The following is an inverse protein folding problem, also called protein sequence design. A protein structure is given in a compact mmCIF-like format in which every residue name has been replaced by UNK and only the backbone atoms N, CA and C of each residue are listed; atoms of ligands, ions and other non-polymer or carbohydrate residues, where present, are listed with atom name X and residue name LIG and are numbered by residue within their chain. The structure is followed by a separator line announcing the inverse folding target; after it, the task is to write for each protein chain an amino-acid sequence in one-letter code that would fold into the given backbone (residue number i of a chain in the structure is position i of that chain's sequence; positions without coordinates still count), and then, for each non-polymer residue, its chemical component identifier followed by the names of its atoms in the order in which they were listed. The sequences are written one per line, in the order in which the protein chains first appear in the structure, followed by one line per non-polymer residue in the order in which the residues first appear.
data_IF_693610478491
#
_entry.id   IF_693610478491
#
_cell.length_a   1.000
_cell.length_b   1.000
_cell.length_c   1.000
_cell.angle_alpha   90.00
_cell.angle_beta   90.00
_cell.angle_gamma   90.00
#
_symmetry.space_group_name_H-M   'P 1'
#
loop_
_entity.id
_entity.type
_entity.pdbx_description
1 polymer ?
#
# COMPACT_ATOMS: atom_id res chain seq x y z
N UNK A 1 -50.02 20.98 66.68
CA UNK A 1 -51.22 21.40 65.55
C UNK A 1 -50.18 22.65 65.11
N UNK A 2 -50.74 22.34 63.29
CA UNK A 2 -50.21 22.90 62.78
C UNK A 2 -49.24 22.32 61.13
N UNK A 3 -49.94 21.85 60.28
CA UNK A 3 -49.51 21.22 59.07
C UNK A 3 -49.30 22.38 58.10
N UNK A 4 -48.03 22.04 57.64
CA UNK A 4 -47.05 22.95 56.11
C UNK A 4 -46.63 21.91 55.35
N UNK A 5 -47.45 22.19 54.48
CA UNK A 5 -47.16 21.86 52.76
C UNK A 5 -46.23 22.26 52.45
N UNK A 6 -45.16 21.47 52.06
CA UNK A 6 -43.93 22.17 51.03
C UNK A 6 -43.83 21.69 49.37
N UNK A 7 -43.62 22.20 48.72
CA UNK A 7 -44.50 22.05 47.36
C UNK A 7 -42.86 21.30 47.22
N UNK A 8 -42.92 20.40 46.27
CA UNK A 8 -41.86 19.90 45.51
C UNK A 8 -41.42 20.60 44.40
N UNK A 9 -40.14 21.01 44.22
CA UNK A 9 -39.21 21.75 43.12
C UNK A 9 -39.11 20.71 42.33
N UNK A 10 -39.19 20.63 41.17
CA UNK A 10 -39.00 19.63 40.12
C UNK A 10 -37.56 20.03 39.30
N UNK A 11 -36.51 19.50 39.75
CA UNK A 11 -35.09 19.73 38.87
C UNK A 11 -34.63 18.93 37.72
N UNK A 12 -35.47 18.87 36.79
CA UNK A 12 -35.20 18.07 35.04
C UNK A 12 -33.74 18.50 35.50
N UNK A 13 -33.14 17.47 36.11
CA UNK A 13 -31.59 17.25 35.99
C UNK A 13 -30.96 16.81 34.74
N UNK A 14 -30.65 17.36 33.83
CA UNK A 14 -29.83 17.38 32.18
C UNK A 14 -28.83 16.22 32.34
N UNK A 15 -29.11 15.31 33.11
CA UNK A 15 -28.19 14.27 32.29
C UNK A 15 -27.84 14.10 31.32
N UNK A 16 -26.75 15.41 30.95
CA UNK A 16 -25.78 15.14 29.24
C UNK A 16 -25.15 13.60 29.48
N UNK A 17 -25.65 12.82 28.58
CA UNK A 17 -25.27 11.69 27.81
C UNK A 17 -24.41 12.05 27.64
N UNK A 18 -23.06 11.30 27.78
CA UNK A 18 -21.73 11.10 27.73
C UNK A 18 -22.72 9.87 26.39
N UNK A 19 -22.06 10.77 25.35
CA UNK A 19 -22.25 9.36 23.82
C UNK A 19 -21.30 8.27 24.13
N UNK A 20 -22.03 7.10 24.65
CA UNK A 20 -20.67 5.66 24.84
C UNK A 20 -19.62 5.50 23.69
N UNK A 21 -18.62 5.46 23.76
CA UNK A 21 -17.67 5.09 22.23
C UNK A 21 -18.43 4.09 21.73
N UNK A 22 -18.48 3.93 20.38
CA UNK A 22 -19.02 3.84 19.22
C UNK A 22 -18.99 1.91 19.01
N UNK A 23 -19.58 1.27 19.67
CA UNK A 23 -19.98 -0.56 19.70
C UNK A 23 -19.35 -0.72 18.18
N UNK A 24 -19.56 -0.13 17.55
CA UNK A 24 -18.83 -0.07 16.27
C UNK A 24 -17.09 -0.36 15.83
N UNK A 25 -16.43 -1.41 15.57
CA UNK A 25 -15.02 -1.99 15.48
C UNK A 25 -14.91 -2.18 14.23
N UNK A 26 -14.06 -1.83 13.76
CA UNK A 26 -13.11 -1.75 12.72
C UNK A 26 -11.71 -2.95 12.71
N UNK A 27 -11.43 -4.11 12.14
CA UNK A 27 -9.96 -4.83 12.59
C UNK A 27 -9.33 -4.48 11.41
N UNK A 28 -8.59 -4.22 11.37
CA UNK A 28 -7.18 -3.46 10.02
C UNK A 28 -6.20 -4.61 10.86
N UNK A 29 -5.84 -6.04 9.62
CA UNK A 29 -4.69 -6.67 9.72
C UNK A 29 -3.41 -6.09 8.63
N UNK A 30 -2.49 -5.31 8.91
CA UNK A 30 -1.11 -5.15 7.96
C UNK A 30 -0.72 -5.94 7.68
N UNK A 31 0.09 -5.68 6.12
CA UNK A 31 1.21 -6.88 6.21
C UNK A 31 2.26 -7.09 6.66
N UNK A 32 2.77 -5.59 6.54
CA UNK A 32 4.21 -5.93 7.32
C UNK A 32 4.44 -3.85 7.83
N UNK A 33 5.15 -3.67 9.03
CA UNK A 33 5.16 -2.34 9.50
C UNK A 33 7.05 -2.10 8.73
N UNK A 34 7.50 -3.01 8.44
CA UNK A 34 8.78 -2.77 7.88
C UNK A 34 8.73 -2.23 6.11
N UNK A 35 7.59 -2.57 5.80
CA UNK A 35 7.05 -1.92 4.67
C UNK A 35 6.78 -0.63 4.68
N UNK A 36 7.77 0.84 4.29
CA UNK A 36 7.40 1.49 5.13
C UNK A 36 6.39 1.98 4.40
N UNK A 37 5.49 1.84 2.85
CA UNK A 37 4.22 2.66 2.43
C UNK A 37 3.60 1.85 3.39
N UNK A 38 3.42 1.06 3.76
CA UNK A 38 2.60 0.28 4.31
C UNK A 38 2.22 0.71 5.76
N UNK A 39 3.65 1.09 6.45
CA UNK A 39 3.54 1.67 7.83
C UNK A 39 2.64 3.22 7.74
N UNK A 40 3.24 3.64 6.73
CA UNK A 40 2.71 5.52 6.93
C UNK A 40 0.70 5.16 6.52
N UNK A 41 0.83 4.08 5.38
CA UNK A 41 -0.93 3.86 4.86
C UNK A 41 -1.65 3.76 6.33
N UNK A 42 -1.20 2.87 7.21
CA UNK A 42 -1.74 2.34 8.88
C UNK A 42 -1.81 2.94 9.77
N UNK A 43 -0.98 4.09 9.27
CA UNK A 43 -0.98 5.32 10.36
C UNK A 43 -2.01 6.35 10.04
N UNK A 44 -1.80 6.73 8.84
CA UNK A 44 -3.14 7.51 7.83
C UNK A 44 -4.87 6.72 8.28
N UNK A 45 -4.81 5.82 7.61
CA UNK A 45 -5.94 4.58 8.07
C UNK A 45 -6.84 5.31 9.64
N UNK A 46 -5.81 4.46 10.16
CA UNK A 46 -5.83 5.00 11.61
C UNK A 46 -6.63 6.02 12.09
N UNK A 47 -5.44 7.14 12.06
CA UNK A 47 -6.13 8.58 11.81
C UNK A 47 -7.44 9.20 11.74
N UNK A 48 -7.66 8.96 9.86
CA UNK A 48 -8.57 8.87 9.80
C UNK A 48 -10.04 7.94 10.21
N UNK A 49 -9.85 6.79 10.73
CA UNK A 49 -10.54 6.31 11.12
C UNK A 49 -11.56 6.73 12.47
N UNK A 50 -10.12 7.08 13.21
CA UNK A 50 -10.57 8.04 14.50
C UNK A 50 -11.02 9.22 14.53
N UNK A 51 -10.84 9.68 13.74
CA UNK A 51 -11.56 11.16 13.54
C UNK A 51 -12.83 11.44 13.10
N UNK A 52 -13.02 9.85 12.42
CA UNK A 52 -14.73 9.95 12.74
C UNK A 52 -15.68 9.68 13.64
N UNK A 53 -14.57 9.23 14.79
CA UNK A 53 -15.10 8.22 16.41
C UNK A 53 -15.64 7.09 15.90
N UNK A 54 -14.76 6.33 14.93
CA UNK A 54 -14.65 4.53 14.74
C UNK A 54 -13.23 4.15 15.45
N UNK A 55 -13.50 3.21 16.22
CA UNK A 55 -12.91 2.53 16.86
C UNK A 55 -11.95 1.25 16.26
N UNK A 56 -10.54 1.64 15.62
CA UNK A 56 -10.36 0.34 14.97
C UNK A 56 -8.91 -0.20 15.47
N UNK A 57 -8.82 -1.25 15.61
CA UNK A 57 -8.20 -2.35 16.21
C UNK A 57 -6.84 -2.77 15.06
N UNK A 58 -5.56 -3.15 15.19
CA UNK A 58 -4.58 -2.26 13.95
C UNK A 58 -3.75 -3.73 14.35
N UNK A 59 -3.54 -4.37 13.59
CA UNK A 59 -2.42 -5.88 13.55
C UNK A 59 -1.64 -5.90 12.78
N UNK A 60 -0.20 -5.98 12.84
CA UNK A 60 0.77 -6.17 12.02
C UNK A 60 1.49 -7.72 11.88
N UNK A 61 1.40 -8.28 10.30
CA UNK A 61 1.22 -9.50 9.84
C UNK A 61 2.59 -10.02 9.87
N UNK A 62 3.63 -9.25 9.76
CA UNK A 62 5.00 -9.08 9.66
C UNK A 62 5.23 -10.01 8.25
N UNK A 63 4.42 -9.90 7.01
CA UNK A 63 4.73 -10.49 6.22
C UNK A 63 4.35 -11.52 5.71
N UNK A 64 3.33 -12.39 7.23
CA UNK A 64 3.16 -13.75 7.27
C UNK A 64 1.68 -13.86 6.74
N UNK A 65 1.42 -14.42 5.59
CA UNK A 65 0.13 -14.55 4.95
C UNK A 65 -1.23 -15.33 6.19
N UNK A 66 -0.27 -16.62 6.98
CA UNK A 66 -1.20 -17.51 8.27
C UNK A 66 -1.17 -16.64 9.21
N UNK A 67 -0.68 -15.54 9.63
CA UNK A 67 -0.48 -14.24 10.45
C UNK A 67 -1.64 -13.82 10.63
N UNK A 68 -1.89 -13.16 9.05
CA UNK A 68 -2.72 -12.25 8.67
C UNK A 68 -4.24 -13.07 8.73
N UNK A 69 -4.30 -14.37 8.18
CA UNK A 69 -5.54 -14.88 8.46
C UNK A 69 -5.37 -15.11 9.62
N UNK A 70 -5.38 -15.61 10.88
CA UNK A 70 -5.40 -15.96 12.00
C UNK A 70 -5.97 -14.29 12.95
N UNK A 71 -4.96 -13.14 12.51
CA UNK A 71 -5.76 -11.73 12.73
C UNK A 71 -7.03 -11.51 12.34
N UNK A 72 -7.10 -11.87 11.25
CA UNK A 72 -8.71 -11.16 10.59
C UNK A 72 -9.81 -12.42 11.35
N UNK A 73 -9.25 -13.61 11.49
CA UNK A 73 -10.47 -14.80 12.91
C UNK A 73 -10.63 -13.84 14.27
N UNK A 74 -9.32 -13.30 14.51
CA UNK A 74 -9.35 -13.05 15.80
C UNK A 74 -10.03 -11.27 15.80
N UNK A 75 -10.32 -10.66 14.83
CA UNK A 75 -10.88 -9.45 14.48
C UNK A 75 -12.60 -9.95 14.71
N UNK A 76 -12.72 -10.85 13.88
CA UNK A 76 -14.32 -11.55 13.93
C UNK A 76 -14.95 -12.08 14.80
N UNK A 77 -13.70 -12.84 15.67
CA UNK A 77 -14.51 -13.53 17.50
C UNK A 77 -14.42 -12.20 18.23
N UNK A 78 -13.95 -11.12 18.13
CA UNK A 78 -13.82 -9.58 18.65
C UNK A 78 -15.36 -8.78 18.73
N UNK A 79 -15.98 -9.20 17.53
CA UNK A 79 -17.10 -8.75 17.04
C UNK A 79 -17.22 -7.77 16.14
N UNK A 80 -15.98 -7.39 15.52
CA UNK A 80 -15.92 -6.77 14.77
C UNK A 80 -16.68 -6.18 13.80
N UNK A 81 -17.22 -5.19 13.41
CA UNK A 81 -18.23 -4.64 12.53
C UNK A 81 -17.72 -4.96 10.85
N UNK A 82 -16.21 -4.72 11.01
CA UNK A 82 -15.52 -4.79 9.29
C UNK A 82 -14.82 -5.42 9.57
N UNK A 83 -14.02 -6.19 8.34
CA UNK A 83 -12.68 -6.38 8.53
C UNK A 83 -11.79 -5.99 7.49
N UNK A 84 -10.59 -5.55 6.94
CA UNK A 84 -9.75 -5.28 6.47
C UNK A 84 -8.69 -5.53 6.25
N UNK A 85 -7.57 -5.40 5.33
CA UNK A 85 -6.29 -5.75 5.40
C UNK A 85 -5.72 -4.94 4.47
N UNK A 86 -4.37 -5.25 4.01
CA UNK A 86 -3.13 -5.38 2.76
C UNK A 86 -2.91 -6.55 2.94
N UNK A 87 -3.77 -7.37 1.93
CA UNK A 87 -3.19 -8.68 1.58
C UNK A 87 -1.64 -8.81 1.71
N UNK A 88 -1.40 -10.15 2.56
CA UNK A 88 0.22 -10.41 1.84
C UNK A 88 0.56 -11.28 0.49
N UNK A 89 -0.81 -12.10 0.26
CA UNK A 89 -0.79 -12.99 -1.26
C UNK A 89 -2.33 -13.12 -1.59
N UNK A 90 -2.21 -13.26 -2.71
CA UNK A 90 -3.47 -13.03 -3.45
C UNK A 90 -4.34 -13.85 -3.38
N UNK A 91 -3.77 -15.35 -3.36
CA UNK A 91 -4.37 -16.63 -3.27
C UNK A 91 -4.17 -17.37 -1.94
N UNK A 92 -3.15 -16.47 -1.07
CA UNK A 92 -2.69 -16.95 0.24
C UNK A 92 -3.92 -16.10 1.73
N UNK A 93 -4.51 -15.19 1.01
CA UNK A 93 -5.33 -14.33 1.70
C UNK A 93 -6.88 -15.25 1.56
N UNK A 94 -7.10 -16.02 0.49
CA UNK A 94 -8.61 -16.46 -0.17
C UNK A 94 -9.67 -17.08 1.78
N UNK A 95 -8.36 -17.69 2.91
CA UNK A 95 -9.35 -18.17 3.92
C UNK A 95 -9.69 -16.78 4.95
N UNK A 96 -8.78 -16.06 4.91
CA UNK A 96 -9.76 -14.88 5.47
C UNK A 96 -10.64 -14.12 4.79
N UNK A 97 -10.76 -14.14 3.43
CA UNK A 97 -12.04 -13.78 2.40
C UNK A 97 -13.20 -14.58 3.01
N UNK A 98 -13.17 -16.10 2.78
CA UNK A 98 -13.99 -16.73 3.07
C UNK A 98 -14.86 -16.73 4.77
N UNK A 99 -13.62 -16.48 5.86
CA UNK A 99 -13.88 -16.51 7.34
C UNK A 99 -14.87 -14.82 7.08
N UNK A 100 -14.55 -13.89 7.24
CA UNK A 100 -15.86 -12.63 6.43
C UNK A 100 -16.54 -13.07 6.16
N UNK A 101 -17.12 -13.66 4.90
CA UNK A 101 -18.30 -13.84 4.05
C UNK A 101 -19.07 -15.00 4.80
N UNK A 102 -18.82 -16.38 5.51
CA UNK A 102 -19.17 -16.62 6.42
C UNK A 102 -19.77 -16.05 7.58
N UNK A 103 -18.97 -15.27 8.26
CA UNK A 103 -19.51 -14.09 9.66
C UNK A 103 -20.33 -13.26 9.18
N UNK A 104 -20.50 -13.02 7.86
CA UNK A 104 -21.42 -11.89 6.92
C UNK A 104 -21.07 -10.43 7.65
N UNK A 105 -19.83 -10.50 7.16
CA UNK A 105 -19.11 -9.24 7.40
C UNK A 105 -17.83 -8.10 6.32
N UNK A 106 -18.16 -7.80 6.21
CA UNK A 106 -17.66 -6.59 5.24
C UNK A 106 -15.88 -6.50 5.04
N UNK A 107 -15.50 -7.38 4.04
CA UNK A 107 -13.94 -7.25 3.56
C UNK A 107 -13.45 -6.29 2.92
N UNK A 108 -12.63 -5.24 3.41
CA UNK A 108 -12.15 -4.20 3.07
C UNK A 108 -10.84 -4.56 2.78
N UNK A 109 -9.98 -4.74 1.40
CA UNK A 109 -8.75 -5.02 0.87
C UNK A 109 -8.02 -3.43 0.23
N UNK A 110 -7.04 -3.25 1.23
CA UNK A 110 -6.32 -2.27 0.67
C UNK A 110 -4.82 -2.78 0.01
N UNK A 111 -4.88 -1.82 -1.02
CA UNK A 111 -3.55 -2.08 -1.34
C UNK A 111 -3.34 -2.82 -2.73
N UNK A 112 -3.61 -4.22 -2.39
CA UNK A 112 -3.81 -5.45 -2.86
C UNK A 112 -5.25 -5.84 -2.88
N UNK A 113 -5.06 -6.70 -3.78
CA UNK A 113 -6.75 -7.57 -3.91
C UNK A 113 -6.71 -9.02 -3.34
N UNK A 114 -7.65 -9.59 -2.95
CA UNK A 114 -7.74 -10.87 -2.77
C UNK A 114 -8.26 -11.87 -3.97
N UNK A 115 -8.17 -12.95 -4.00
CA UNK A 115 -8.64 -13.73 -5.30
C UNK A 115 -10.25 -14.26 -5.04
N UNK A 116 -11.26 -14.11 -5.54
CA UNK A 116 -12.80 -14.22 -5.55
C UNK A 116 -12.96 -13.25 -4.79
N UNK A 117 -12.29 -12.16 -4.76
CA UNK A 117 -13.22 -10.85 -4.23
C UNK A 117 -14.32 -10.66 -4.46
N UNK A 118 -14.11 -10.42 -6.12
CA UNK A 118 -15.50 -9.72 -6.67
C UNK A 118 -16.38 -10.90 -6.71
N UNK A 119 -16.59 -12.01 -6.19
CA UNK A 119 -17.47 -12.77 -5.95
C UNK A 119 -18.39 -12.82 -4.60
N UNK A 120 -18.09 -12.22 -3.82
CA UNK A 120 -18.24 -11.31 -2.28
C UNK A 120 -19.12 -10.31 -2.71
N UNK A 121 -20.15 -9.74 -2.30
CA UNK A 121 -20.92 -8.25 -2.07
C UNK A 121 -20.86 -7.97 -1.09
N UNK A 122 -19.61 -8.34 -0.15
CA UNK A 122 -19.50 -7.36 1.17
C UNK A 122 -17.83 -7.40 0.59
N UNK A 123 -16.94 -7.58 -0.16
CA UNK A 123 -15.89 -7.46 -0.54
C UNK A 123 -16.26 -5.95 -1.44
N UNK A 124 -14.91 -5.31 -0.74
CA UNK A 124 -14.50 -4.04 -1.32
C UNK A 124 -12.98 -3.52 -1.61
N UNK A 125 -12.87 -3.33 -2.79
CA UNK A 125 -11.30 -3.06 -3.38
C UNK A 125 -10.57 -1.33 -2.59
N UNK A 126 -9.83 -1.01 -2.22
CA UNK A 126 -9.35 0.45 -2.02
C UNK A 126 -7.81 0.33 -2.63
N UNK A 127 -7.62 0.78 -4.04
CA UNK A 127 -6.36 1.40 -4.03
C UNK A 127 -5.46 2.28 -5.45
N UNK A 128 -4.91 2.17 -5.59
CA UNK A 128 -4.14 2.84 -6.68
C UNK A 128 -4.62 1.94 -7.87
N UNK A 129 -4.44 2.20 -9.59
CA UNK A 129 -4.54 1.87 -10.83
C UNK A 129 -3.07 1.40 -10.65
N UNK A 130 -2.80 0.52 -10.44
CA UNK A 130 -1.07 -0.27 -10.57
C UNK A 130 -0.53 0.04 -11.71
N UNK A 131 -1.65 -0.32 -12.93
CA UNK A 131 -0.97 -0.34 -14.49
C UNK A 131 -1.04 0.74 -14.78
N UNK A 132 -2.03 2.15 -14.12
CA UNK A 132 -1.27 3.15 -14.56
C UNK A 132 0.11 4.13 -14.01
N UNK A 133 0.26 3.23 -12.98
CA UNK A 133 2.07 3.99 -12.25
C UNK A 133 2.91 3.13 -13.08
N UNK A 134 2.59 1.63 -13.48
CA UNK A 134 3.58 0.91 -14.59
C UNK A 134 3.79 1.93 -16.15
N UNK A 135 2.63 2.19 -16.39
CA UNK A 135 2.10 2.88 -17.38
C UNK A 135 2.89 4.22 -17.51
N UNK A 136 2.94 5.13 -16.88
CA UNK A 136 3.75 6.47 -16.44
C UNK A 136 5.04 6.13 -16.18
N UNK A 137 5.71 5.10 -15.66
CA UNK A 137 6.94 4.99 -15.94
C UNK A 137 7.35 4.79 -17.27
N UNK A 138 6.37 3.72 -18.30
CA UNK A 138 7.13 3.38 -19.34
C UNK A 138 6.54 4.44 -20.51
N UNK A 139 5.61 5.52 -20.22
CA UNK A 139 5.69 6.79 -21.14
C UNK A 139 6.85 7.58 -20.54
N UNK A 140 7.03 8.02 -19.53
CA UNK A 140 8.49 8.48 -19.56
C UNK A 140 9.94 8.03 -20.34
N UNK A 141 9.87 6.87 -20.00
CA UNK A 141 10.99 6.09 -20.87
C UNK A 141 11.05 6.48 -21.86
N UNK A 142 9.75 6.19 -22.55
CA UNK A 142 9.65 6.22 -24.63
C UNK A 142 10.05 8.04 -24.50
N UNK A 143 9.29 9.11 -23.86
CA UNK A 143 9.99 10.11 -24.04
C UNK A 143 11.28 10.60 -23.89
N UNK A 144 12.44 10.14 -22.63
CA UNK A 144 13.06 10.45 -22.58
C UNK A 144 14.23 9.57 -23.23
N UNK A 145 13.66 8.41 -23.92
CA UNK A 145 15.09 8.03 -24.90
C UNK A 145 14.22 7.21 -25.92
N UNK A 146 14.00 8.28 -26.63
CA UNK A 146 13.35 8.49 -27.87
C UNK A 146 14.21 7.40 -29.13
N UNK A 147 15.44 7.30 -29.11
CA UNK A 147 16.14 6.64 -29.87
C UNK A 147 16.47 4.99 -29.21
N UNK A 148 15.46 5.17 -28.32
CA UNK A 148 16.09 3.17 -27.67
C UNK A 148 17.12 3.26 -25.98
N UNK A 149 16.85 2.71 -25.18
CA UNK A 149 17.40 2.52 -24.55
C UNK A 149 17.62 0.79 -23.43
N UNK A 150 18.59 0.40 -22.72
CA UNK A 150 18.74 -0.76 -22.28
C UNK A 150 18.06 -0.71 -20.60
N UNK A 151 17.05 -0.83 -20.65
CA UNK A 151 16.86 -1.04 -18.87
C UNK A 151 16.82 -2.25 -17.65
N UNK A 152 16.81 -2.25 -16.87
CA UNK A 152 16.60 -3.06 -15.85
C UNK A 152 15.00 -2.84 -15.00
N UNK A 153 14.46 -3.92 -15.02
CA UNK A 153 13.31 -3.99 -14.12
C UNK A 153 13.54 -4.63 -12.72
N UNK A 154 13.26 -3.68 -11.78
CA UNK A 154 13.50 -4.55 -10.31
C UNK A 154 11.81 -4.76 -9.73
N UNK A 155 11.69 -6.06 -9.48
CA UNK A 155 10.21 -6.53 -8.82
C UNK A 155 10.01 -6.66 -7.53
N UNK A 156 9.00 -6.86 -7.25
CA UNK A 156 8.21 -7.10 -6.07
C UNK A 156 8.69 -8.90 -6.48
N UNK A 157 7.48 -9.64 -5.85
CA UNK A 157 7.40 -11.27 -5.43
C UNK A 157 5.99 -11.11 -6.90
N UNK A 158 6.77 -12.19 -7.58
CA UNK A 158 6.03 -12.89 -8.92
C UNK A 158 4.30 -12.91 -8.77
N UNK A 159 3.85 -13.24 -7.52
CA UNK A 159 2.54 -13.50 -7.28
C UNK A 159 1.60 -12.02 -6.25
N UNK A 160 2.30 -11.34 -6.31
CA UNK A 160 2.57 -10.01 -6.29
C UNK A 160 1.66 -9.32 -7.46
N UNK A 161 0.10 -9.16 -7.23
CA UNK A 161 -0.90 -8.29 -8.24
C UNK A 161 -0.44 -7.15 -8.15
N UNK A 162 -0.07 -6.69 -7.57
CA UNK A 162 1.18 -5.13 -7.96
C UNK A 162 1.96 -5.52 -9.14
N UNK A 163 2.40 -6.20 -8.80
CA UNK A 163 3.58 -6.46 -9.67
C UNK A 163 3.03 -6.85 -11.10
N UNK A 164 2.44 -8.00 -11.09
CA UNK A 164 1.59 -8.15 -12.81
C UNK A 164 1.20 -7.05 -13.63
N UNK A 165 -0.01 -6.11 -12.40
CA UNK A 165 0.05 -5.06 -13.16
C UNK A 165 0.66 -3.77 -13.97
N UNK A 166 1.84 -3.27 -12.84
CA UNK A 166 2.87 -2.58 -12.98
C UNK A 166 3.10 -2.94 -14.09
N UNK A 167 3.63 -4.14 -14.20
CA UNK A 167 4.61 -5.07 -15.40
C UNK A 167 3.78 -4.40 -16.76
N UNK A 168 2.80 -4.96 -16.66
CA UNK A 168 1.92 -4.81 -17.67
C UNK A 168 1.48 -3.57 -18.45
N UNK A 169 1.44 -2.47 -17.00
CA UNK A 169 1.34 -0.93 -17.48
C UNK A 169 2.50 -0.12 -18.37
N UNK A 170 3.65 -0.82 -17.96
CA UNK A 170 4.68 -0.90 -18.55
C UNK A 170 5.04 -1.25 -19.77
N UNK A 171 4.82 -2.21 -20.06
CA UNK A 171 5.29 -3.06 -21.14
C UNK A 171 3.98 -2.56 -22.41
N UNK A 172 2.59 -2.12 -21.77
CA UNK A 172 2.19 -1.79 -23.08
C UNK A 172 2.28 -0.07 -22.93
N UNK A 173 2.81 0.91 -22.50
CA UNK A 173 3.59 2.20 -22.78
C UNK A 173 4.61 2.01 -23.54
N UNK A 174 5.20 0.93 -23.50
CA UNK A 174 7.09 0.58 -24.15
C UNK A 174 6.55 0.62 -25.53
N UNK A 175 5.71 -0.45 -25.79
CA UNK A 175 5.22 -0.21 -27.74
C UNK A 175 5.08 0.84 -28.53
N UNK A 176 4.85 1.42 -27.63
CA UNK A 176 5.61 3.20 -28.09
C UNK A 176 6.40 3.06 -29.18
N UNK A 177 7.93 2.89 -28.51
CA UNK A 177 8.76 2.56 -28.45
C UNK A 177 9.88 1.29 -28.09
N UNK A 178 10.18 0.43 -29.39
CA UNK A 178 10.18 -1.01 -29.18
C UNK A 178 12.08 -0.96 -29.50
N UNK A 179 12.22 -0.02 -29.62
CA UNK A 179 13.70 0.10 -29.11
C UNK A 179 14.47 -0.02 -27.63
N UNK A 180 13.64 0.16 -26.77
CA UNK A 180 13.54 -0.34 -25.32
C UNK A 180 13.58 -1.16 -25.01
N UNK A 181 14.63 -1.91 -24.36
CA UNK A 181 14.77 -3.30 -24.11
C UNK A 181 14.87 -3.41 -22.58
N UNK A 182 13.85 -4.00 -21.43
CA UNK A 182 14.31 -4.73 -20.94
C UNK A 182 15.50 -5.94 -20.83
N UNK A 183 16.17 -5.53 -20.16
CA UNK A 183 17.53 -6.50 -19.86
C UNK A 183 17.08 -8.11 -19.20
N UNK A 184 17.17 -7.71 -18.41
CA UNK A 184 16.77 -8.39 -17.24
C UNK A 184 15.56 -7.76 -16.31
N UNK A 185 15.07 -9.46 -15.46
CA UNK A 185 14.09 -8.75 -14.64
C UNK A 185 14.68 -9.35 -13.03
N UNK A 186 14.75 -8.36 -11.53
CA UNK A 186 15.39 -8.91 -11.05
C UNK A 186 13.68 -8.99 -9.36
N UNK A 187 14.15 -9.80 -8.62
CA UNK A 187 12.57 -9.71 -7.52
C UNK A 187 13.82 -9.27 -6.10
N UNK A 188 13.47 -7.92 -6.09
CA UNK A 188 14.09 -7.18 -4.70
C UNK A 188 13.29 -7.41 -3.56
N UNK A 189 12.22 -7.88 -3.75
CA UNK A 189 11.19 -7.72 -2.68
C UNK A 189 10.75 -6.70 -1.66
N UNK A 190 10.75 -5.45 -3.07
CA UNK A 190 10.67 -3.97 -1.90
C UNK A 190 11.54 -3.92 -1.31
N UNK A 191 12.67 -4.30 -0.97
CA UNK A 191 13.94 -3.96 0.21
C UNK A 191 14.62 -3.41 -0.52
N UNK A 192 15.14 -2.23 0.14
CA UNK A 192 16.18 -0.98 -0.32
C UNK A 192 17.95 -2.01 -0.26
N UNK A 193 17.88 -2.86 0.86
CA UNK A 193 19.31 -4.09 0.72
C UNK A 193 19.09 -4.42 -0.87
N UNK A 194 18.05 -4.85 -0.78
CA UNK A 194 18.27 -6.07 -1.84
C UNK A 194 18.58 -5.23 -3.48
N UNK A 195 17.82 -4.13 -3.08
CA UNK A 195 17.75 -2.94 -4.64
C UNK A 195 19.00 -2.46 -4.74
N UNK A 196 19.81 -2.22 -3.73
CA UNK A 196 21.12 -1.93 -3.49
C UNK A 196 22.15 -3.05 -4.23
N UNK A 197 22.26 -4.00 -3.81
CA UNK A 197 23.30 -4.88 -3.94
C UNK A 197 22.33 -6.00 -5.47
N UNK A 198 21.30 -6.09 -5.95
CA UNK A 198 21.00 -6.41 -7.05
C UNK A 198 21.89 -5.44 -8.48
N UNK A 199 21.38 -3.88 -7.64
CA UNK A 199 22.15 -2.88 -8.58
C UNK A 199 23.80 -2.96 -8.67
N UNK A 200 24.15 -3.30 -7.39
CA UNK A 200 25.94 -3.49 -7.70
C UNK A 200 26.12 -4.65 -8.48
N UNK A 201 25.69 -5.69 -8.21
CA UNK A 201 25.74 -6.97 -9.23
C UNK A 201 25.39 -6.89 -10.52
N UNK A 202 24.39 -5.93 -11.11
CA UNK A 202 23.93 -5.75 -12.27
C UNK A 202 25.35 -4.87 -13.07
N UNK A 203 25.49 -3.68 -12.27
CA UNK A 203 26.85 -2.97 -12.94
C UNK A 203 27.93 -4.21 -13.27
N UNK A 204 28.28 -4.79 -12.73
CA UNK A 204 29.54 -6.02 -13.34
C UNK A 204 28.80 -6.67 -14.43
N UNK A 205 27.33 -6.82 -14.66
CA UNK A 205 27.20 -7.65 -15.50
C UNK A 205 26.78 -7.34 -16.57
N UNK A 206 26.37 -6.04 -16.57
CA UNK A 206 25.60 -5.42 -18.23
C UNK A 206 27.05 -4.23 -18.01
N UNK A 207 27.19 -3.76 -19.62
CA UNK A 207 28.02 -3.31 -20.26
C UNK A 207 27.92 -1.73 -20.14
N UNK A 208 26.45 -1.94 -20.47
CA UNK A 208 25.36 -0.51 -20.67
C UNK A 208 24.12 -0.88 -19.76
N UNK A 209 23.76 -0.23 -18.94
CA UNK A 209 22.16 0.20 -18.21
C UNK A 209 21.88 1.88 -18.63
N UNK A 210 20.97 2.04 -19.24
CA UNK A 210 20.15 3.20 -19.48
C UNK A 210 19.56 3.70 -18.13
N UNK A 211 18.90 2.97 -17.41
CA UNK A 211 17.62 2.85 -16.60
C UNK A 211 17.29 1.68 -15.74
N UNK A 212 17.24 1.73 -14.20
CA UNK A 212 17.07 0.67 -13.52
C UNK A 212 15.17 1.28 -13.26
N UNK A 213 14.32 0.70 -13.31
CA UNK A 213 12.99 0.69 -13.05
C UNK A 213 12.34 -0.28 -11.95
N UNK A 214 12.27 0.66 -11.08
CA UNK A 214 11.98 0.21 -9.80
C UNK A 214 10.15 -0.14 -9.83
N UNK A 215 9.94 -1.36 -9.25
CA UNK A 215 8.26 -0.88 -8.90
C UNK A 215 8.01 -0.42 -7.69
N UNK A 216 9.05 -0.23 -6.99
CA UNK A 216 8.70 0.85 -5.71
C UNK A 216 9.79 1.89 -5.35
N UNK A 217 9.84 2.64 -4.48
CA UNK A 217 10.49 3.81 -4.22
C UNK A 217 11.92 3.32 -3.37
N UNK A 218 11.48 1.95 -1.95
CA UNK A 218 12.38 1.35 -1.60
C UNK A 218 13.93 1.16 -1.89
N UNK A 219 13.47 0.17 -3.48
CA UNK A 219 14.02 -0.69 -4.27
C UNK A 219 14.59 0.43 -4.91
N UNK A 220 13.94 1.37 -5.53
CA UNK A 220 14.94 2.48 -5.99
C UNK A 220 16.07 3.47 -5.23
N UNK A 221 15.73 3.49 -4.06
CA UNK A 221 16.53 3.81 -3.04
C UNK A 221 17.97 3.31 -3.06
N UNK A 222 17.42 2.42 -2.75
CA UNK A 222 18.72 1.14 -2.57
C UNK A 222 19.72 1.29 -4.05
N UNK A 223 19.22 0.94 -5.36
CA UNK A 223 19.60 1.29 -6.72
C UNK A 223 20.19 2.96 -6.49
N UNK A 224 19.99 3.87 -6.15
CA UNK A 224 20.75 5.09 -5.70
C UNK A 224 21.75 5.15 -4.96
N UNK A 225 21.68 4.67 -3.97
CA UNK A 225 22.98 4.15 -2.99
C UNK A 225 24.48 3.11 -4.18
N UNK A 226 23.65 1.99 -4.94
CA UNK A 226 24.70 1.45 -5.48
C UNK A 226 25.48 2.27 -6.63
N UNK A 227 24.60 3.14 -7.28
CA UNK A 227 25.07 4.17 -7.81
C UNK A 227 25.77 5.26 -7.81
N UNK A 228 25.75 5.87 -6.76
CA UNK A 228 26.58 6.44 -5.90
C UNK A 228 27.46 6.12 -5.59
N UNK A 229 27.28 4.96 -4.96
CA UNK A 229 28.51 4.30 -4.51
C UNK A 229 29.62 4.23 -5.87
N UNK A 230 28.99 3.58 -6.44
CA UNK A 230 29.87 3.22 -7.95
C UNK A 230 30.19 4.70 -9.12
N UNK A 231 29.97 5.80 -8.96
CA UNK A 231 29.67 6.84 -9.44
C UNK A 231 28.94 7.18 -10.93
N UNK A 232 27.89 6.36 -10.56
CA UNK A 232 27.10 5.76 -12.39
C UNK A 232 25.81 6.65 -12.19
N UNK A 233 25.69 7.60 -11.03
CA UNK A 233 24.11 8.46 -10.60
C UNK A 233 23.83 9.38 -11.79
N UNK A 234 25.14 10.04 -12.74
CA UNK A 234 24.63 11.21 -13.80
C UNK A 234 24.29 10.20 -14.77
N UNK A 235 24.49 8.98 -15.05
CA UNK A 235 24.78 8.00 -16.44
C UNK A 235 23.93 6.88 -16.34
N UNK A 236 22.63 6.81 -15.43
CA UNK A 236 21.95 5.65 -14.87
C UNK A 236 20.58 6.22 -14.50
N UNK A 237 19.34 6.15 -15.20
CA UNK A 237 17.96 7.25 -14.32
C UNK A 237 17.54 5.76 -13.53
N UNK A 238 16.92 6.76 -12.31
CA UNK A 238 16.23 5.59 -11.23
C UNK A 238 15.19 5.81 -11.80
N UNK A 239 14.09 5.02 -11.38
CA UNK A 239 12.72 5.43 -11.56
C UNK A 239 11.87 4.42 -10.60
N UNK A 240 10.84 5.13 -9.73
CA UNK A 240 10.24 4.38 -8.46
C UNK A 240 8.82 4.42 -8.68
N UNK A 241 8.02 3.98 -7.76
CA UNK A 241 7.12 4.26 -7.45
C UNK A 241 6.60 4.18 -5.93
N UNK A 242 5.34 5.22 -5.35
CA UNK A 242 4.91 5.01 -4.22
C UNK A 242 4.90 7.06 -4.09
N UNK A 243 5.68 7.37 -4.35
CA UNK A 243 5.82 9.22 -4.03
C UNK A 243 6.23 9.24 -2.39
N UNK A 244 6.98 8.25 -1.61
CA UNK A 244 7.42 8.81 -0.98
C UNK A 244 8.62 9.83 -0.47
N UNK A 245 8.26 10.40 1.02
CA UNK A 245 8.94 11.40 1.09
C UNK A 245 10.29 10.75 1.19
N UNK A 246 11.46 10.18 1.03
CA UNK A 246 12.49 10.00 0.93
C UNK A 246 12.87 9.70 -0.34
N UNK A 247 11.81 9.59 -1.56
CA UNK A 247 12.06 9.55 -3.19
C UNK A 247 11.46 10.92 -3.59
N UNK A 248 10.36 11.67 -3.01
CA UNK A 248 10.63 13.14 -3.43
C UNK A 248 12.00 14.05 -2.81
N UNK A 249 12.80 13.58 -1.79
CA UNK A 249 13.88 14.08 -1.42
C UNK A 249 14.92 13.81 -2.54
N UNK A 250 14.99 12.50 -2.79
CA UNK A 250 16.35 11.64 -3.78
C UNK A 250 16.20 13.18 -5.46
N UNK A 251 14.70 12.82 -5.67
CA UNK A 251 14.67 13.91 -6.82
C UNK A 251 14.65 15.26 -6.55
N UNK A 252 14.48 15.82 -5.61
CA UNK A 252 14.83 16.96 -5.34
C UNK A 252 16.81 17.08 -5.57
N UNK A 253 17.31 16.26 -4.98
CA UNK A 253 18.68 16.17 -4.50
C UNK A 253 19.16 16.03 -5.88
N UNK A 254 18.26 15.67 -7.03
CA UNK A 254 18.48 15.20 -8.42
C UNK A 254 19.23 13.89 -8.75
N UNK A 255 19.11 12.81 -7.64
CA UNK A 255 19.87 11.53 -7.52
C UNK A 255 18.96 10.62 -8.08
N UNK A 256 17.49 10.77 -7.98
CA UNK A 256 16.59 9.99 -8.62
C UNK A 256 15.80 10.36 -9.24
N UNK A 257 15.42 9.59 -10.75
CA UNK A 257 14.57 10.58 -11.98
C UNK A 257 12.76 10.26 -11.49
N UNK A 258 12.32 9.66 -11.33
CA UNK A 258 11.01 9.72 -10.87
C UNK A 258 10.34 9.05 -9.99
N UNK A 259 9.06 9.39 -9.54
CA UNK A 259 8.35 8.19 -8.87
C UNK A 259 6.81 8.57 -9.15
N UNK A 260 5.84 7.65 -9.41
CA UNK A 260 4.87 7.23 -9.69
C UNK A 260 3.83 7.61 -8.34
N UNK A 261 3.10 8.54 -8.15
CA UNK A 261 2.57 8.26 -7.00
C UNK A 261 1.14 7.50 -6.25
N UNK A 262 1.40 7.28 -5.01
CA UNK A 262 0.35 6.23 -4.70
C UNK A 262 0.08 7.24 -3.34
N UNK A 263 -0.90 7.81 -3.39
CA UNK A 263 -1.53 8.72 -2.28
C UNK A 263 -1.52 7.82 -0.75
N UNK A 264 -1.39 7.53 -0.06
CA UNK A 264 -1.11 6.74 0.60
C UNK A 264 -2.49 7.38 1.60
N UNK A 265 -2.42 8.64 1.86
CA UNK A 265 -3.21 9.55 2.81
C UNK A 265 -4.92 9.24 2.21
N UNK A 266 -4.98 9.74 0.82
CA UNK A 266 -5.89 9.97 0.21
C UNK A 266 -6.90 8.01 -0.20
N UNK A 267 -5.98 7.21 -0.18
CA UNK A 267 -6.40 6.26 -0.05
C UNK A 267 -7.27 5.24 1.39
N UNK A 268 -6.53 5.97 2.31
CA UNK A 268 -6.58 5.75 3.81
C UNK A 268 -8.01 6.73 3.82
N UNK A 269 -7.95 7.90 3.66
CA UNK A 269 -9.17 8.58 3.98
C UNK A 269 -10.18 7.98 3.54
N UNK A 270 -10.44 7.71 2.14
CA UNK A 270 -11.12 6.49 1.46
C UNK A 270 -11.68 5.68 2.05
N UNK A 271 -11.20 4.79 2.48
CA UNK A 271 -11.08 3.42 3.63
C UNK A 271 -11.72 4.00 4.72
N UNK A 272 -11.40 5.08 5.86
CA UNK A 272 -12.34 5.62 6.88
C UNK A 272 -13.80 6.06 6.46
N UNK A 273 -14.01 6.39 5.54
CA UNK A 273 -15.37 6.82 4.63
C UNK A 273 -16.16 5.48 4.49
N UNK A 274 -15.45 4.97 3.71
CA UNK A 274 -16.59 3.52 3.68
C UNK A 274 -16.31 2.54 4.80
N UNK A 275 -16.02 2.78 6.07
CA UNK A 275 -16.04 2.10 7.32
C UNK A 275 -17.16 3.10 8.01
N UNK A 276 -17.60 4.50 7.58
CA UNK A 276 -18.64 4.98 8.03
C UNK A 276 -20.16 4.54 7.81
N UNK A 277 -19.88 3.80 6.50
CA UNK A 277 -21.57 3.80 5.64
C UNK A 277 -21.69 2.06 6.26
#
# INVERSE_FOLDING_TARGET
MAVGCGTADDTKDSSSSSKGKSDYLVGFANNSDTYNYCAKFRSYLKDATEAKGISITVTDAGGDTNVQNGQIDDFIVQNANVVSAISNDLDGSIPALEAAKDAGLPYVSFLTSVSGGDDYDGYIYVGSPNEDAGKAQGEYLCDAFPDGASILYFTGAPNDQQYVDRKKGLEEALKKNPNIKILDEYNVENSKDLGMSTAEDSLLSYDKIDAIVCQNDDGALGVVEALKSAGKLDSIQVLGIDGSDDALQSIQDGEMTMTALQDAKAQAEAGADIFEK
#
